data_IF_307504661346
#
_entry.id   IF_307504661346
#
_cell.length_a   1.000
_cell.length_b   1.000
_cell.length_c   1.000
_cell.angle_alpha   90.00
_cell.angle_beta   90.00
_cell.angle_gamma   90.00
#
_symmetry.space_group_name_H-M   'P 1'
#
loop_
_entity.id
_entity.type
_entity.pdbx_description
1 polymer ?
#
# COMPACT_ATOMS: atom_id res chain seq x y z
N UNK A 1 -10.01 -17.65 1.93
CA UNK A 1 -10.23 -16.50 0.61
C UNK A 1 -9.47 -17.48 -0.21
N UNK A 2 -8.49 -17.33 -0.47
CA UNK A 2 -7.20 -17.18 -1.42
C UNK A 2 -7.04 -19.17 -1.73
N UNK A 3 -7.09 -19.52 -0.88
CA UNK A 3 -7.61 -21.09 -0.91
C UNK A 3 -8.82 -20.99 -1.14
N UNK A 4 -10.10 -20.81 -1.78
CA UNK A 4 -11.11 -20.77 -2.28
C UNK A 4 -11.08 -20.60 -3.55
N UNK A 5 -10.50 -19.24 -3.64
CA UNK A 5 -10.16 -18.76 -4.87
C UNK A 5 -9.34 -19.61 -5.96
N UNK A 6 -7.92 -20.16 -5.34
CA UNK A 6 -7.12 -21.08 -6.26
C UNK A 6 -8.15 -22.67 -6.27
N UNK A 7 -9.34 -23.06 -5.78
CA UNK A 7 -9.91 -24.11 -6.14
C UNK A 7 -11.36 -23.67 -7.16
N UNK A 8 -11.32 -22.79 -7.50
CA UNK A 8 -12.10 -21.88 -8.03
C UNK A 8 -14.01 -21.94 -7.51
N UNK A 9 -14.05 -21.78 -6.08
CA UNK A 9 -14.87 -21.72 -5.28
C UNK A 9 -15.20 -20.26 -5.00
N UNK A 10 -16.61 -20.32 -5.55
CA UNK A 10 -17.66 -19.11 -5.29
C UNK A 10 -16.98 -18.68 -3.54
N UNK A 11 -16.85 -17.30 -3.66
CA UNK A 11 -16.36 -16.73 -2.23
C UNK A 11 -17.66 -15.80 -2.04
N UNK A 12 -18.98 -15.87 -0.70
CA UNK A 12 -19.53 -15.51 -0.64
C UNK A 12 -19.45 -13.51 -0.33
N UNK A 13 -20.16 -12.54 -1.02
CA UNK A 13 -20.12 -11.33 -0.47
C UNK A 13 -20.00 -11.12 1.35
N UNK A 14 -18.74 -10.54 1.45
CA UNK A 14 -18.67 -10.35 3.21
C UNK A 14 -17.72 -11.22 3.66
N UNK A 15 -17.35 -12.07 3.15
CA UNK A 15 -16.65 -13.21 3.60
C UNK A 15 -15.25 -13.24 3.67
N UNK A 16 -15.41 -13.44 5.53
CA UNK A 16 -13.38 -13.17 5.85
C UNK A 16 -13.46 -11.97 6.18
N UNK A 17 -14.43 -10.78 5.89
CA UNK A 17 -14.18 -9.43 6.33
C UNK A 17 -14.53 -9.65 7.61
N UNK A 18 -13.43 -8.37 8.55
CA UNK A 18 -13.75 -8.22 9.98
C UNK A 18 -13.67 -6.54 10.12
N UNK A 19 -15.12 -6.55 10.42
CA UNK A 19 -15.41 -4.70 10.95
C UNK A 19 -15.04 -4.41 11.97
N UNK A 20 -14.62 -3.08 11.80
CA UNK A 20 -13.83 -2.26 13.13
C UNK A 20 -14.47 -0.88 13.39
N UNK A 21 -14.14 -0.82 14.72
CA UNK A 21 -15.57 0.36 15.23
C UNK A 21 -14.97 1.41 14.47
N UNK A 22 -13.85 2.31 14.24
CA UNK A 22 -13.33 3.32 13.60
C UNK A 22 -13.28 3.58 12.27
N UNK A 23 -14.53 2.84 11.62
CA UNK A 23 -15.33 2.55 10.49
C UNK A 23 -14.33 2.22 8.71
N UNK A 24 -13.70 1.14 9.30
CA UNK A 24 -12.17 0.28 8.43
C UNK A 24 -12.76 -0.99 8.81
N UNK A 25 -12.66 -1.72 7.54
CA UNK A 25 -12.93 -3.02 7.44
C UNK A 25 -11.19 -3.63 7.27
N UNK A 26 -11.21 -5.30 7.66
CA UNK A 26 -10.26 -5.83 7.81
C UNK A 26 -10.19 -7.06 6.77
N UNK A 27 -9.34 -7.17 5.97
CA UNK A 27 -9.08 -8.74 5.81
C UNK A 27 -8.20 -9.36 6.08
N UNK A 28 -7.81 -9.96 7.31
CA UNK A 28 -6.48 -10.21 7.90
C UNK A 28 -6.17 -11.27 7.30
N UNK A 29 -4.83 -11.31 6.62
CA UNK A 29 -3.80 -12.95 6.63
C UNK A 29 -3.30 -13.15 7.69
N UNK A 30 -2.69 -14.29 7.25
CA UNK A 30 -1.95 -15.21 8.74
C UNK A 30 -1.05 -16.43 7.99
N UNK A 31 -0.04 -16.58 8.27
CA UNK A 31 0.97 -17.34 8.06
C UNK A 31 0.70 -18.55 7.17
N UNK A 32 -0.61 -18.92 7.06
CA UNK A 32 -0.86 -20.06 6.20
C UNK A 32 -0.70 -19.43 4.95
N UNK A 33 -1.24 -18.48 4.64
CA UNK A 33 -1.09 -17.18 3.37
C UNK A 33 0.57 -17.67 2.79
N UNK A 34 1.70 -17.58 3.43
CA UNK A 34 2.95 -17.81 2.83
C UNK A 34 2.96 -19.10 2.74
N UNK A 35 2.49 -20.18 3.14
CA UNK A 35 2.30 -22.00 2.51
C UNK A 35 1.48 -22.01 1.23
N UNK A 36 0.16 -21.00 1.01
CA UNK A 36 -0.12 -20.62 -0.21
C UNK A 36 0.62 -20.58 -1.28
N UNK A 37 1.38 -19.26 -1.29
CA UNK A 37 2.35 -18.77 -2.48
C UNK A 37 3.33 -20.12 -3.01
N UNK A 38 3.78 -21.13 -2.02
CA UNK A 38 4.50 -22.33 -2.81
C UNK A 38 3.51 -23.09 -3.45
N UNK A 39 2.44 -23.21 -3.20
CA UNK A 39 1.30 -23.84 -3.82
C UNK A 39 0.95 -23.18 -5.07
N UNK A 40 0.58 -21.92 -5.62
CA UNK A 40 0.93 -20.64 -6.26
C UNK A 40 2.15 -20.70 -7.09
N UNK A 41 3.26 -21.19 -6.56
CA UNK A 41 4.13 -21.52 -7.62
C UNK A 41 3.83 -22.08 -8.85
N UNK A 42 2.64 -23.07 -8.85
CA UNK A 42 2.45 -24.02 -10.29
C UNK A 42 1.59 -23.95 -10.72
N UNK A 43 0.29 -23.07 -10.28
CA UNK A 43 -0.80 -22.42 -10.51
C UNK A 43 -0.47 -21.48 -11.98
N UNK A 44 -1.67 -21.63 -12.33
CA UNK A 44 -1.47 -20.44 -14.00
C UNK A 44 -2.24 -19.35 -13.40
N UNK A 45 -2.01 -18.50 -13.50
CA UNK A 45 -2.42 -16.86 -13.57
C UNK A 45 -2.38 -16.65 -12.45
N UNK A 46 -1.40 -17.16 -11.58
CA UNK A 46 -1.08 -16.86 -9.73
C UNK A 46 -1.49 -15.30 -10.00
N UNK A 47 -0.86 -14.50 -10.26
CA UNK A 47 -0.77 -13.04 -10.12
C UNK A 47 -2.27 -12.59 -10.42
N UNK A 48 -3.33 -12.85 -10.57
CA UNK A 48 -4.45 -12.31 -10.99
C UNK A 48 -4.90 -12.76 -9.38
N UNK A 49 -5.21 -14.07 -9.19
CA UNK A 49 -5.72 -14.66 -7.63
C UNK A 49 -6.10 -13.75 -6.68
N UNK A 50 -5.78 -12.93 -6.27
CA UNK A 50 -5.55 -11.83 -5.32
C UNK A 50 -7.14 -10.83 -5.94
N UNK A 51 -6.22 -9.89 -7.06
CA UNK A 51 -7.75 -9.38 -7.81
C UNK A 51 -8.98 -10.19 -8.36
N UNK A 52 -9.45 -11.58 -8.29
CA UNK A 52 -10.58 -12.26 -8.47
C UNK A 52 -10.90 -12.41 -6.75
N UNK A 53 -9.93 -12.21 -5.95
CA UNK A 53 -10.63 -11.88 -4.41
C UNK A 53 -11.44 -10.93 -4.44
N UNK A 54 -10.38 -9.57 -4.54
CA UNK A 54 -10.99 -8.22 -4.53
C UNK A 54 -12.37 -7.72 -5.23
N UNK A 55 -12.87 -8.71 -6.39
CA UNK A 55 -13.51 -8.20 -7.47
C UNK A 55 -15.05 -7.51 -6.61
N UNK A 56 -15.52 -8.92 -5.72
CA UNK A 56 -16.61 -8.25 -4.83
C UNK A 56 -16.61 -7.14 -4.06
N UNK A 57 -15.50 -6.63 -3.71
CA UNK A 57 -15.46 -5.86 -2.45
C UNK A 57 -14.87 -4.06 -3.21
N UNK A 58 -14.35 -4.37 -4.45
CA UNK A 58 -14.10 -3.40 -5.24
C UNK A 58 -15.50 -2.31 -5.87
N UNK A 59 -16.73 -2.97 -5.37
CA UNK A 59 -18.03 -2.52 -5.63
C UNK A 59 -18.63 -1.77 -4.53
N UNK A 60 -18.15 -2.17 -3.17
CA UNK A 60 -18.26 -2.04 -2.00
C UNK A 60 -17.81 -0.88 -1.29
N UNK A 61 -16.25 -0.21 -1.28
CA UNK A 61 -15.57 0.09 -1.10
C UNK A 61 -14.78 1.12 -1.60
N UNK A 62 -14.68 2.56 -1.34
CA UNK A 62 -14.02 3.28 -2.34
C UNK A 62 -12.57 3.54 -2.32
N UNK A 63 -11.68 2.71 -0.83
CA UNK A 63 -10.43 2.41 -1.28
C UNK A 63 -10.28 1.10 -0.56
N UNK A 64 -9.33 0.31 -1.33
CA UNK A 64 -8.67 -0.98 -0.70
C UNK A 64 -7.30 -0.80 -0.58
N UNK A 65 -6.64 -0.75 0.95
CA UNK A 65 -5.61 -1.02 0.63
C UNK A 65 -4.81 -1.97 1.03
N UNK A 66 -4.09 -2.40 0.27
CA UNK A 66 -2.82 -3.60 0.32
C UNK A 66 -1.37 -3.50 1.25
N UNK A 67 -1.77 -3.89 2.15
CA UNK A 67 -0.78 -3.67 3.05
C UNK A 67 0.52 -5.29 2.83
N UNK A 68 1.92 -4.58 2.01
CA UNK A 68 2.23 -5.64 1.64
C UNK A 68 3.77 -5.62 2.40
N UNK A 69 4.11 -6.86 3.10
CA UNK A 69 5.82 -7.02 3.26
C UNK A 69 6.64 -6.96 1.95
N UNK A 70 7.45 -6.55 2.35
CA UNK A 70 8.66 -6.42 1.17
C UNK A 70 9.41 -7.79 0.90
N UNK A 71 8.90 -8.77 0.24
CA UNK A 71 9.48 -10.18 0.70
C UNK A 71 10.36 -10.49 -0.83
N UNK A 72 11.13 -9.23 -1.34
CA UNK A 72 12.03 -9.33 -2.15
C UNK A 72 13.52 -10.02 -1.40
N UNK A 73 13.72 -10.68 -0.83
CA UNK A 73 15.16 -10.93 0.01
C UNK A 73 16.22 -10.34 -0.26
N UNK A 74 16.04 -9.82 0.67
CA UNK A 74 17.15 -9.11 1.20
C UNK A 74 17.03 -7.61 1.98
N UNK A 75 16.77 -7.20 3.17
CA UNK A 75 16.81 -6.47 3.84
C UNK A 75 16.15 -4.98 3.83
N UNK A 76 15.10 -4.65 4.66
CA UNK A 76 14.35 -3.51 5.14
C UNK A 76 13.59 -2.80 3.83
N UNK A 77 12.19 -3.04 4.05
CA UNK A 77 11.45 -1.88 4.29
C UNK A 77 10.92 -0.89 3.65
N UNK A 78 10.26 -1.87 2.83
CA UNK A 78 9.14 -0.82 1.75
C UNK A 78 7.91 -1.80 2.16
N UNK A 79 7.21 -1.05 3.12
CA UNK A 79 5.53 -1.43 3.13
C UNK A 79 4.84 -0.54 2.03
N UNK A 80 4.98 -1.03 1.24
CA UNK A 80 3.75 -0.55 0.20
C UNK A 80 2.53 -0.48 0.37
N UNK A 81 2.02 0.79 0.44
CA UNK A 81 0.50 0.58 0.70
C UNK A 81 -0.10 0.78 -0.72
N UNK A 82 -0.57 -0.34 -1.18
CA UNK A 82 -1.23 -0.17 -2.46
C UNK A 82 -2.85 0.16 -2.39
N UNK A 83 -3.05 1.32 -3.30
CA UNK A 83 -4.38 1.86 -3.76
C UNK A 83 -5.09 1.29 -4.34
N UNK A 84 -6.28 0.84 -3.83
CA UNK A 84 -7.11 0.25 -5.20
C UNK A 84 -8.19 1.64 -5.22
N UNK A 85 -8.29 2.27 -6.27
CA UNK A 85 -9.88 3.61 -6.04
C UNK A 85 -10.58 2.34 -6.67
N UNK A 86 -11.85 2.74 -5.23
CA UNK A 86 -13.27 2.27 -5.70
C UNK A 86 -14.14 3.02 -4.94
N UNK A 87 -15.30 3.11 -5.50
CA UNK A 87 -16.39 4.50 -5.34
C UNK A 87 -16.96 4.65 -4.18
N UNK A 88 -16.88 4.19 -3.07
CA UNK A 88 -17.72 4.27 -1.77
C UNK A 88 -16.96 4.36 -0.77
N UNK A 89 -17.79 4.71 0.55
CA UNK A 89 -17.15 5.94 1.42
C UNK A 89 -16.47 4.83 2.23
N UNK A 90 -16.00 3.60 2.26
CA UNK A 90 -15.65 2.66 3.42
C UNK A 90 -14.08 2.19 2.97
N UNK A 91 -13.23 2.44 3.60
CA UNK A 91 -11.41 2.27 4.02
C UNK A 91 -11.81 0.18 3.88
N UNK A 92 -10.67 -0.48 3.58
CA UNK A 92 -10.34 -1.24 3.37
C UNK A 92 -9.10 -1.90 3.41
N UNK A 93 -8.56 -2.57 4.55
CA UNK A 93 -7.73 -2.97 4.66
C UNK A 93 -6.97 -4.66 4.39
N UNK A 94 -6.16 -5.09 3.71
CA UNK A 94 -5.86 -5.91 2.96
C UNK A 94 -4.55 -6.39 4.11
N UNK A 95 -4.17 -7.44 4.78
CA UNK A 95 -2.46 -7.75 5.36
C UNK A 95 -2.44 -8.55 4.69
N UNK A 96 -0.59 -8.71 4.17
CA UNK A 96 -0.78 -9.85 3.52
C UNK A 96 0.65 -10.09 4.25
N UNK A 97 1.30 -11.53 4.50
CA UNK A 97 2.50 -11.74 4.95
C UNK A 97 3.22 -12.46 3.88
N UNK A 98 3.93 -12.01 3.65
CA UNK A 98 5.25 -12.69 2.81
C UNK A 98 4.90 -12.40 1.09
N UNK A 99 5.76 -12.98 0.16
CA UNK A 99 6.14 -12.88 -1.28
C UNK A 99 5.00 -12.29 -2.44
N UNK A 100 3.66 -11.92 -1.98
CA UNK A 100 2.89 -11.28 -2.52
C UNK A 100 2.56 -10.13 -3.29
N UNK A 101 4.05 -9.16 -3.39
CA UNK A 101 4.25 -7.89 -3.95
C UNK A 101 3.69 -8.05 -4.90
N UNK A 102 3.50 -9.35 -5.86
CA UNK A 102 3.81 -9.09 -7.20
C UNK A 102 2.10 -9.51 -7.30
N UNK A 103 1.34 -10.25 -6.78
CA UNK A 103 0.06 -10.15 -6.81
C UNK A 103 -0.63 -8.85 -6.30
N UNK A 104 -0.76 -8.23 -5.58
CA UNK A 104 -0.67 -6.89 -5.04
C UNK A 104 -0.58 -5.79 -5.96
N UNK A 105 0.70 -5.66 -6.74
CA UNK A 105 1.00 -4.89 -7.99
C UNK A 105 0.11 -5.16 -9.18
N UNK A 106 -0.10 -6.44 -9.15
CA UNK A 106 -1.59 -6.89 -10.16
C UNK A 106 -2.39 -6.66 -9.91
N UNK A 107 -2.92 -6.61 -8.50
CA UNK A 107 -4.53 -6.40 -8.34
C UNK A 107 -4.70 -4.80 -8.17
N UNK A 108 -3.92 -4.02 -8.13
CA UNK A 108 -3.61 -2.20 -7.55
C UNK A 108 -4.00 -1.75 -8.54
N UNK A 109 -4.39 -0.29 -8.63
CA UNK A 109 -4.49 0.29 -9.81
C UNK A 109 -3.06 1.76 -9.48
N UNK A 110 -3.01 1.46 -8.00
CA UNK A 110 -1.92 2.57 -7.82
C UNK A 110 -0.83 2.01 -6.58
N UNK A 111 0.49 2.27 -6.99
CA UNK A 111 1.32 1.89 -5.49
C UNK A 111 1.55 3.19 -4.71
N UNK A 112 1.78 3.53 -3.50
CA UNK A 112 2.32 4.47 -2.90
C UNK A 112 3.67 3.81 -2.12
N UNK A 113 4.84 4.00 -2.00
CA UNK A 113 6.20 3.88 -1.71
C UNK A 113 6.77 4.36 -0.69
N UNK A 114 6.08 3.58 0.69
CA UNK A 114 7.35 4.39 2.13
C UNK A 114 8.35 3.90 2.28
N UNK A 115 9.23 5.08 2.28
CA UNK A 115 10.64 4.62 2.12
C UNK A 115 11.00 5.91 3.81
N UNK A 116 11.83 4.39 4.57
CA UNK A 116 12.49 5.02 5.73
C UNK A 116 13.98 5.85 5.25
N UNK A 117 14.03 7.01 5.85
CA UNK A 117 15.39 7.71 6.27
C UNK A 117 17.24 6.82 6.28
N UNK A 118 17.22 5.74 5.60
CA UNK A 118 18.24 4.74 6.26
C UNK A 118 18.47 4.29 4.33
N UNK A 119 20.46 4.55 4.04
CA UNK A 119 20.79 4.19 3.05
C UNK A 119 20.34 2.57 2.49
N UNK A 120 19.87 1.82 3.51
CA UNK A 120 19.64 0.33 2.96
C UNK A 120 18.18 0.75 2.10
N UNK A 121 17.32 1.54 2.51
CA UNK A 121 15.70 1.84 2.02
C UNK A 121 16.20 2.88 0.80
N UNK A 122 17.12 3.46 0.84
CA UNK A 122 17.13 3.98 -0.74
C UNK A 122 17.72 3.32 -1.78
N UNK A 123 18.43 2.24 -1.56
CA UNK A 123 19.25 1.42 -2.26
C UNK A 123 17.79 -0.01 -2.65
N UNK A 124 17.06 -0.35 -1.72
CA UNK A 124 16.21 -1.27 -2.07
C UNK A 124 14.67 -0.62 -2.76
N UNK A 125 14.45 0.79 -2.46
CA UNK A 125 13.70 1.53 -3.69
C UNK A 125 14.32 1.34 -5.45
N UNK A 126 15.23 1.28 -5.39
CA UNK A 126 15.68 1.32 -7.08
C UNK A 126 15.42 -0.70 -7.79
N UNK A 127 15.72 -1.49 -6.70
CA UNK A 127 14.94 -2.90 -6.73
C UNK A 127 13.66 -3.02 -6.83
N UNK A 128 12.84 -2.16 -6.05
CA UNK A 128 11.09 -2.24 -6.28
C UNK A 128 11.09 -1.48 -7.32
N UNK A 129 11.12 -0.64 -7.80
CA UNK A 129 11.11 0.51 -8.95
C UNK A 129 11.39 -0.37 -9.77
N UNK A 130 12.19 -0.96 -10.40
CA UNK A 130 12.38 -2.21 -11.03
C UNK A 130 11.12 -3.28 -11.10
N UNK A 131 11.18 -4.19 -10.11
CA UNK A 131 10.15 -5.09 -9.91
C UNK A 131 8.76 -4.48 -10.55
N UNK A 132 8.22 -3.21 -9.86
CA UNK A 132 7.05 -2.03 -10.20
C UNK A 132 7.38 -2.11 -12.39
N UNK A 133 8.42 -2.26 -12.86
CA UNK A 133 8.36 -1.85 -14.07
C UNK A 133 8.29 -2.83 -14.56
N UNK A 134 8.51 -4.32 -14.34
CA UNK A 134 8.81 -5.12 -15.03
C UNK A 134 6.59 -5.83 -14.93
N UNK A 135 6.15 -5.71 -13.72
CA UNK A 135 4.68 -5.62 -13.67
C UNK A 135 4.03 -4.93 -14.45
N UNK A 136 4.29 -3.82 -14.55
CA UNK A 136 3.61 -2.77 -15.34
C UNK A 136 3.93 -2.86 -16.89
N UNK A 137 4.81 -3.52 -17.08
CA UNK A 137 5.05 -4.10 -18.78
C UNK A 137 4.14 -5.45 -19.11
N UNK A 138 4.27 -6.41 -18.09
CA UNK A 138 3.86 -7.53 -17.99
C UNK A 138 2.44 -8.08 -17.69
N UNK A 139 2.22 -7.57 -16.61
CA UNK A 139 0.79 -8.02 -15.96
C UNK A 139 -0.17 -6.99 -15.98
N UNK A 140 0.36 -5.92 -15.61
CA UNK A 140 -0.62 -4.90 -15.17
C UNK A 140 0.04 -3.15 -15.58
N UNK A 141 -0.42 -3.28 -16.58
CA UNK A 141 -0.17 -1.82 -17.85
C UNK A 141 -0.54 -0.49 -17.22
N UNK A 142 -1.61 -0.83 -16.79
CA UNK A 142 -2.18 0.28 -15.76
C UNK A 142 -1.90 0.95 -14.51
N UNK A 143 -1.28 0.25 -13.76
CA UNK A 143 -0.19 0.15 -12.88
C UNK A 143 0.29 2.01 -12.62
N UNK A 144 0.38 2.56 -11.71
CA UNK A 144 0.05 3.96 -11.35
C UNK A 144 1.21 3.88 -9.95
N UNK A 145 2.54 4.71 -9.98
CA UNK A 145 2.98 5.22 -8.56
C UNK A 145 2.49 6.31 -8.51
N UNK A 146 2.00 6.09 -7.15
CA UNK A 146 1.19 7.37 -6.55
C UNK A 146 2.29 8.87 -5.86
N UNK A 147 3.33 8.08 -5.90
CA UNK A 147 4.38 8.22 -5.13
C UNK A 147 5.33 7.98 -3.85
N UNK A 148 6.79 8.67 -3.84
CA UNK A 148 7.39 8.22 -2.25
C UNK A 148 7.03 8.23 -1.09
N UNK A 149 6.68 8.12 0.21
CA UNK A 149 6.53 8.73 1.09
C UNK A 149 7.37 8.33 2.07
N UNK A 150 8.32 9.62 2.48
CA UNK A 150 9.18 9.29 4.02
C UNK A 150 8.79 9.11 4.74
N UNK A 151 9.37 8.12 5.79
CA UNK A 151 9.00 7.49 6.65
C UNK A 151 9.93 7.29 7.86
N UNK A 152 9.40 7.36 9.14
CA UNK A 152 10.25 6.74 10.17
C UNK A 152 11.45 8.09 10.53
N UNK A 153 11.05 9.73 9.70
CA UNK A 153 12.36 10.71 9.86
C UNK A 153 12.70 11.16 11.01
N UNK A 154 13.69 11.26 11.22
CA UNK A 154 13.90 12.10 12.15
C UNK A 154 14.63 13.72 11.97
N UNK A 155 13.57 14.43 12.08
CA UNK A 155 14.55 15.90 11.45
C UNK A 155 15.54 16.79 12.29
N UNK A 156 16.07 16.01 13.72
CA UNK A 156 17.23 16.45 14.52
C UNK A 156 18.32 15.56 13.99
N UNK A 157 18.46 14.71 13.26
CA UNK A 157 20.05 14.22 12.59
C UNK A 157 20.08 14.55 11.09
N UNK A 158 20.85 14.89 10.97
CA UNK A 158 21.86 15.58 9.58
C UNK A 158 21.62 14.26 8.71
N UNK A 159 21.76 13.30 9.32
CA UNK A 159 21.67 11.86 8.36
C UNK A 159 20.66 12.06 7.60
N UNK A 160 19.60 12.35 8.48
CA UNK A 160 18.13 12.07 8.03
C UNK A 160 17.68 12.71 7.25
N UNK A 161 18.29 14.25 6.79
CA UNK A 161 17.79 15.12 6.45
C UNK A 161 18.40 15.23 4.95
N UNK A 162 19.98 14.48 4.93
CA UNK A 162 20.60 14.10 3.81
C UNK A 162 20.08 13.26 2.92
N UNK A 163 19.37 11.93 3.51
CA UNK A 163 18.92 10.85 2.92
C UNK A 163 17.18 11.50 2.63
N UNK A 164 16.40 11.97 2.71
CA UNK A 164 15.15 13.13 2.08
C UNK A 164 15.59 13.82 1.24
N UNK A 165 16.53 14.35 1.21
CA UNK A 165 17.33 15.33 0.29
C UNK A 165 18.08 14.82 -0.73
N UNK A 166 18.46 13.62 -0.84
CA UNK A 166 19.19 12.76 -1.68
C UNK A 166 17.93 12.22 -2.37
N UNK A 167 16.79 11.63 -2.03
CA UNK A 167 15.40 10.71 -2.46
C UNK A 167 14.34 12.00 -3.23
N UNK A 168 14.30 12.89 -2.80
CA UNK A 168 13.81 14.22 -3.59
C UNK A 168 14.83 14.36 -4.85
N UNK A 169 15.78 14.83 -4.81
CA UNK A 169 16.88 14.88 -5.72
C UNK A 169 16.80 13.95 -7.05
N UNK A 170 17.43 12.54 -6.73
CA UNK A 170 17.09 11.43 -8.13
C UNK A 170 15.91 11.17 -7.96
N UNK A 171 14.70 11.24 -7.34
CA UNK A 171 13.66 10.61 -8.02
C UNK A 171 12.29 11.76 -8.13
N UNK A 172 13.10 12.94 -7.92
CA UNK A 172 11.66 14.05 -7.53
C UNK A 172 11.51 14.36 -8.86
N UNK A 173 12.16 14.05 -9.79
CA UNK A 173 11.46 15.05 -11.12
C UNK A 173 11.29 13.68 -12.07
N UNK A 174 10.74 12.00 -11.81
CA UNK A 174 10.32 11.38 -12.22
C UNK A 174 9.18 10.67 -11.17
N UNK A 175 8.57 10.74 -10.30
CA UNK A 175 8.24 10.54 -8.99
C UNK A 175 8.18 11.39 -8.58
N UNK A 176 6.66 11.82 -7.71
CA UNK A 176 6.09 12.47 -6.73
C UNK A 176 6.78 11.76 -5.55
N UNK A 177 7.37 12.59 -4.26
CA UNK A 177 8.25 13.12 -3.42
C UNK A 177 6.76 13.83 -2.66
N UNK A 178 6.13 13.03 -1.25
CA UNK A 178 4.96 13.68 -1.05
C UNK A 178 5.32 14.42 -0.06
N UNK A 179 4.97 15.67 0.23
CA UNK A 179 5.75 17.08 1.15
C UNK A 179 6.20 16.26 2.37
N UNK A 180 4.83 16.01 2.98
CA UNK A 180 4.88 15.71 4.30
C UNK A 180 5.71 14.38 4.91
N UNK A 181 6.89 14.19 4.89
CA UNK A 181 6.96 12.98 5.94
C UNK A 181 6.77 12.65 7.30
N UNK A 182 6.52 11.40 7.23
CA UNK A 182 6.04 10.84 8.71
C UNK A 182 7.14 10.86 9.88
N UNK A 183 7.11 11.69 10.86
CA UNK A 183 8.16 11.14 12.01
C UNK A 183 8.01 9.92 12.51
N UNK A 184 9.64 9.73 12.63
CA UNK A 184 9.41 8.64 14.03
C UNK A 184 8.68 9.05 15.37
N UNK A 185 7.67 8.22 16.06
CA UNK A 185 7.44 8.36 17.34
C UNK A 185 7.00 7.63 17.83
N UNK A 186 7.63 7.34 19.30
CA UNK A 186 7.28 5.98 20.49
C UNK A 186 5.67 5.96 20.42
N UNK A 187 5.32 6.95 20.74
CA UNK A 187 3.58 6.91 20.33
C UNK A 187 2.63 5.84 19.50
N UNK A 188 3.49 6.70 18.38
CA UNK A 188 2.79 5.81 17.07
C UNK A 188 3.00 4.04 17.15
N UNK A 189 4.66 3.77 17.75
CA UNK A 189 4.74 2.34 17.63
C UNK A 189 3.75 1.56 18.91
N UNK A 190 2.98 2.24 19.80
CA UNK A 190 2.10 1.63 20.69
C UNK A 190 1.09 0.84 20.51
N UNK A 191 0.46 2.07 19.38
CA UNK A 191 -0.78 2.07 18.87
C UNK A 191 -1.17 0.27 18.23
N UNK A 192 -0.61 0.05 18.29
CA UNK A 192 0.03 -1.56 17.46
C UNK A 192 -0.42 -2.79 18.74
N UNK A 193 -0.08 -2.39 19.87
CA UNK A 193 -0.68 -2.75 21.21
C UNK A 193 -1.98 -3.17 21.79
N UNK A 194 -2.12 -1.56 21.35
CA UNK A 194 -3.77 -0.82 22.00
C UNK A 194 -4.85 -1.44 20.31
N UNK A 195 -4.59 -1.77 19.51
CA UNK A 195 -5.83 -2.27 18.81
C UNK A 195 -6.06 -0.88 18.26
N UNK A 196 -5.83 0.62 18.43
CA UNK A 196 -6.37 1.40 17.93
C UNK A 196 -5.87 2.50 17.14
N UNK A 197 -6.24 3.14 15.86
CA UNK A 197 -5.67 4.18 15.19
C UNK A 197 -4.81 5.34 15.76
N UNK A 198 -3.83 5.93 15.04
CA UNK A 198 -2.78 7.11 15.58
C UNK A 198 -3.71 8.16 16.30
N UNK A 199 -5.31 8.51 15.04
CA UNK A 199 -6.27 9.37 15.27
C UNK A 199 -6.85 9.33 16.57
N UNK A 200 -6.82 8.16 17.12
CA UNK A 200 -7.98 7.66 18.17
C UNK A 200 -6.55 7.92 19.23
N UNK A 201 -5.37 7.39 19.85
CA UNK A 201 -4.11 7.26 20.17
C UNK A 201 -3.98 8.87 20.58
N UNK A 202 -3.18 9.25 19.54
CA UNK A 202 -2.88 10.67 19.42
C UNK A 202 -3.53 12.02 18.45
N UNK A 203 -4.44 12.18 18.54
CA UNK A 203 -5.31 12.91 17.69
C UNK A 203 -4.30 14.64 17.07
N UNK A 204 -3.48 14.90 18.03
CA UNK A 204 -2.99 16.51 17.58
C UNK A 204 -1.71 15.75 17.64
N UNK A 205 -0.72 14.94 17.37
CA UNK A 205 0.78 14.03 17.26
C UNK A 205 0.96 14.58 16.43
N UNK A 206 2.19 14.86 15.93
CA UNK A 206 3.07 15.05 14.75
C UNK A 206 2.53 13.67 13.44
N UNK A 207 2.49 12.64 13.90
CA UNK A 207 2.01 11.24 12.84
C UNK A 207 0.71 11.16 12.93
N UNK A 208 -0.16 11.81 13.26
CA UNK A 208 -1.49 12.01 13.20
C UNK A 208 -2.00 13.09 12.00
N UNK A 209 -1.03 14.30 12.28
CA UNK A 209 -0.89 15.38 11.32
C UNK A 209 -0.19 14.95 9.81
N UNK A 210 0.40 14.38 9.61
CA UNK A 210 1.42 13.58 8.97
C UNK A 210 0.44 13.09 7.82
N UNK A 211 0.01 12.01 8.35
CA UNK A 211 -1.71 11.13 7.89
C UNK A 211 -2.07 12.09 7.17
N UNK A 212 -2.75 12.84 8.10
CA UNK A 212 -4.24 14.29 7.25
C UNK A 212 -3.60 14.61 6.12
N UNK A 213 -2.13 15.02 6.18
CA UNK A 213 -1.24 15.90 4.86
C UNK A 213 -1.54 15.04 3.71
N UNK A 214 -1.06 13.46 4.08
CA UNK A 214 -1.02 12.64 3.03
C UNK A 214 -2.49 12.24 2.50
N UNK A 215 -2.97 11.79 3.09
CA UNK A 215 -4.67 11.80 3.06
C UNK A 215 -5.04 12.38 2.01
N UNK A 216 -5.04 13.83 2.42
CA UNK A 216 -5.60 15.00 1.35
C UNK A 216 -4.78 15.20 0.05
N UNK A 217 -3.54 14.56 0.26
CA UNK A 217 -2.50 15.29 -0.97
C UNK A 217 -3.28 14.17 -2.33
N UNK A 218 -3.73 12.94 -1.42
CA UNK A 218 -3.82 11.67 -2.58
C UNK A 218 -5.26 11.74 -2.79
N UNK A 219 -6.11 12.25 -1.88
CA UNK A 219 -8.18 12.41 -2.56
C UNK A 219 -7.83 13.87 -3.14
N UNK A 220 -6.59 14.78 -3.02
CA UNK A 220 -7.01 15.74 -4.54
C UNK A 220 -6.30 15.33 -5.29
N UNK A 221 -5.31 13.96 -5.55
CA UNK A 221 -5.19 13.70 -6.90
C UNK A 221 -6.43 13.30 -7.37
N UNK A 222 -6.65 12.17 -6.79
CA UNK A 222 -7.79 11.16 -7.05
C UNK A 222 -9.15 12.07 -7.50
N UNK A 223 -9.20 13.25 -7.31
CA UNK A 223 -10.33 14.22 -7.83
C UNK A 223 -10.20 14.52 -9.32
N UNK A 224 -9.08 15.30 -9.25
CA UNK A 224 -8.04 15.58 -10.25
C UNK A 224 -8.57 14.71 -11.67
N UNK A 225 -7.91 13.43 -10.83
CA UNK A 225 -7.86 12.14 -12.41
C UNK A 225 -9.71 11.82 -12.31
N UNK A 226 -10.28 11.45 -11.61
CA UNK A 226 -11.86 11.65 -11.95
C UNK A 226 -12.39 12.92 -12.67
N UNK A 227 -12.20 14.10 -12.74
CA UNK A 227 -12.22 14.85 -13.51
C UNK A 227 -11.98 15.23 -15.15
N UNK A 228 -10.14 14.34 -14.94
CA UNK A 228 -9.59 14.23 -16.52
C UNK A 228 -10.38 13.13 -17.00
N UNK A 229 -10.62 12.08 -16.48
CA UNK A 229 -11.39 10.95 -17.25
C UNK A 229 -12.97 11.44 -17.44
N UNK A 230 -13.43 12.04 -16.73
CA UNK A 230 -15.11 12.14 -16.89
C UNK A 230 -14.87 13.55 -18.58
N UNK A 231 -14.02 13.94 -18.44
CA UNK A 231 -13.79 15.19 -19.49
C UNK A 231 -13.23 14.35 -21.54
N UNK A 232 -12.54 13.19 -20.84
CA UNK A 232 -12.53 12.42 -21.98
C UNK A 232 -13.36 11.37 -22.90
N UNK A 233 -14.27 11.31 -21.95
CA UNK A 233 -15.27 10.34 -22.31
C UNK A 233 -16.75 11.35 -22.81
N UNK A 234 -16.64 12.36 -23.07
CA UNK A 234 -17.49 13.23 -23.10
C UNK A 234 -17.37 13.78 -25.06
#
# INVERSE_FOLDING_TARGET
>A
LMAKAMNDQCIPPGEGILHHAEGVDLIPANIELAGLEVALVNSMSREKMLKQVLDSARREYDYILLDCTPSLGMLTVVASLLWLEVRTLCGFIVTSCGGNAINALAAADTTLIPVQAQYLSAKGLEQLLQTIRKVRRQINPKLKIEGILMTMTDSRTNYGREIDALIRQVYGSKIRVFEQPVPHSVRAAEISAEGRSIFAHDPKGKVAAAYQSLTREVLADAEKQRKLGAERSR
#
